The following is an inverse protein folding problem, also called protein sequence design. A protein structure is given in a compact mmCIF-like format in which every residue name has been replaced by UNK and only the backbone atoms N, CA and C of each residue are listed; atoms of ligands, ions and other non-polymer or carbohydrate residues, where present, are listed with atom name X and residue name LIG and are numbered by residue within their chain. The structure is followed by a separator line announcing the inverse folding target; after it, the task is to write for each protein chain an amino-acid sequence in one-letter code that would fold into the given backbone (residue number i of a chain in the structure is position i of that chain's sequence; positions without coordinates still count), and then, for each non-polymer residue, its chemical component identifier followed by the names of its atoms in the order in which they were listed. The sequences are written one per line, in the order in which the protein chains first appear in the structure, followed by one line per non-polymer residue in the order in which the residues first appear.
data_IF_060837724242
#
_entry.id   IF_060837724242
#
_cell.length_a   1.000
_cell.length_b   1.000
_cell.length_c   1.000
_cell.angle_alpha   90.00
_cell.angle_beta   90.00
_cell.angle_gamma   90.00
#
_symmetry.space_group_name_H-M   'P 1'
#
loop_
_entity.id
_entity.type
_entity.pdbx_description
1 polymer ?
#
# COMPACT_ATOMS: atom_id res chain seq x y z
N UNK A 1 -27.78 35.09 -35.12
CA UNK A 1 -28.59 33.67 -34.65
C UNK A 1 -27.02 32.26 -34.52
N UNK A 2 -26.75 32.57 -33.34
CA UNK A 2 -25.63 31.52 -32.70
C UNK A 2 -26.57 30.32 -33.24
N UNK A 3 -26.77 29.02 -34.01
CA UNK A 3 -27.27 28.14 -33.95
C UNK A 3 -27.19 27.25 -32.92
N UNK A 4 -27.53 26.82 -31.55
CA UNK A 4 -28.13 25.91 -30.61
C UNK A 4 -27.22 24.65 -31.04
N UNK A 5 -26.09 24.17 -31.21
CA UNK A 5 -25.95 22.68 -31.16
C UNK A 5 -26.93 21.68 -30.61
N UNK A 6 -27.86 21.08 -31.03
CA UNK A 6 -28.32 20.00 -30.49
C UNK A 6 -27.37 18.90 -30.12
N UNK A 7 -27.19 18.62 -28.61
CA UNK A 7 -26.73 17.81 -27.76
C UNK A 7 -27.42 16.43 -28.37
N UNK A 8 -26.61 15.76 -29.55
CA UNK A 8 -27.08 14.11 -29.53
C UNK A 8 -27.10 12.85 -28.03
N UNK A 9 -28.45 12.77 -27.72
CA UNK A 9 -28.91 12.57 -26.31
C UNK A 9 -27.94 10.75 -26.24
N UNK A 10 -27.15 10.12 -27.84
CA UNK A 10 -26.18 8.41 -27.75
C UNK A 10 -24.85 9.19 -26.96
N UNK A 11 -24.63 10.52 -26.56
CA UNK A 11 -23.38 10.82 -25.93
C UNK A 11 -23.57 10.82 -24.37
N UNK A 12 -24.98 11.35 -24.17
CA UNK A 12 -25.07 10.70 -22.96
C UNK A 12 -25.63 9.85 -22.40
N UNK A 13 -25.67 9.18 -23.01
CA UNK A 13 -26.44 7.21 -22.78
C UNK A 13 -25.11 6.59 -22.37
N UNK A 14 -24.37 7.09 -23.36
CA UNK A 14 -23.00 6.56 -23.27
C UNK A 14 -22.18 6.90 -21.75
N UNK A 15 -22.04 7.73 -21.39
CA UNK A 15 -21.49 8.30 -20.47
C UNK A 15 -22.42 7.96 -18.77
N UNK A 16 -23.82 7.81 -18.76
CA UNK A 16 -24.66 6.82 -18.09
C UNK A 16 -24.11 5.65 -17.65
N UNK A 17 -24.27 4.73 -19.63
CA UNK A 17 -24.07 3.40 -18.96
C UNK A 17 -22.52 3.38 -18.40
N UNK A 18 -21.41 4.24 -17.95
CA UNK A 18 -20.42 4.11 -17.99
C UNK A 18 -20.05 3.93 -16.07
N UNK A 19 -21.33 5.47 -16.19
CA UNK A 19 -21.60 5.69 -14.72
C UNK A 19 -22.21 4.13 -13.64
N UNK A 20 -23.06 3.64 -14.66
CA UNK A 20 -23.54 2.46 -13.79
C UNK A 20 -23.06 1.32 -13.88
N UNK A 21 -21.75 0.98 -14.86
CA UNK A 21 -20.89 0.14 -14.42
C UNK A 21 -19.96 0.80 -13.23
N UNK A 22 -19.68 1.93 -13.06
CA UNK A 22 -18.70 2.16 -11.94
C UNK A 22 -19.07 2.43 -10.80
N UNK A 23 -20.65 2.53 -11.05
CA UNK A 23 -21.25 2.39 -9.59
C UNK A 23 -21.51 0.76 -9.20
N UNK A 24 -22.10 -0.05 -10.23
CA UNK A 24 -22.46 -1.26 -9.59
C UNK A 24 -20.80 -1.64 -9.30
N UNK A 25 -19.79 -1.42 -9.62
CA UNK A 25 -18.23 -2.20 -8.92
C UNK A 25 -18.18 -1.73 -7.75
N UNK A 26 -18.74 -0.28 -7.35
CA UNK A 26 -18.57 0.19 -6.17
C UNK A 26 -19.55 -0.55 -4.99
N UNK A 27 -20.47 -0.73 -5.27
CA UNK A 27 -21.39 -1.59 -4.65
C UNK A 27 -20.81 -3.21 -4.25
N UNK A 28 -20.44 -3.31 -5.40
CA UNK A 28 -19.80 -5.27 -5.42
C UNK A 28 -18.88 -4.95 -4.17
N UNK A 29 -18.09 -4.04 -4.30
CA UNK A 29 -16.74 -3.51 -3.24
C UNK A 29 -16.84 -3.54 -1.94
N UNK A 30 -18.45 -2.71 -2.06
CA UNK A 30 -18.42 -1.50 -0.70
C UNK A 30 -19.33 -3.06 0.08
N UNK A 31 -20.13 -4.27 -0.46
CA UNK A 31 -20.57 -5.39 -0.18
C UNK A 31 -19.92 -6.03 1.13
N UNK A 32 -20.44 -6.11 2.32
CA UNK A 32 -20.41 -6.63 3.51
C UNK A 32 -19.45 -6.27 3.89
N UNK A 33 -18.99 -4.86 3.81
CA UNK A 33 -17.96 -4.40 4.51
C UNK A 33 -18.84 -2.96 5.82
N UNK A 34 -18.04 -2.61 6.59
CA UNK A 34 -18.61 -1.97 7.78
C UNK A 34 -18.52 -0.62 7.03
N UNK A 35 -19.39 0.22 6.67
CA UNK A 35 -18.67 1.80 6.26
C UNK A 35 -19.57 2.60 7.04
N UNK A 36 -18.85 3.49 7.20
CA UNK A 36 -19.36 5.00 7.79
C UNK A 36 -20.61 5.27 7.57
N UNK A 37 -21.49 5.16 7.54
CA UNK A 37 -22.79 5.96 6.93
C UNK A 37 -23.03 7.35 7.36
N UNK A 38 -22.51 8.50 6.75
CA UNK A 38 -22.94 9.49 7.10
C UNK A 38 -23.42 10.20 5.40
N UNK A 39 -24.18 11.81 5.98
CA UNK A 39 -24.20 12.65 4.48
C UNK A 39 -22.81 13.06 3.90
N UNK A 40 -21.84 13.00 3.86
CA UNK A 40 -21.13 13.06 3.05
C UNK A 40 -20.16 11.49 2.49
N UNK A 41 -20.79 10.28 2.83
CA UNK A 41 -20.09 9.11 2.15
C UNK A 41 -20.35 8.87 0.69
N UNK A 42 -21.41 8.90 0.32
CA UNK A 42 -21.97 9.16 -0.91
C UNK A 42 -20.74 9.74 -2.16
N UNK A 43 -20.48 10.86 -1.71
CA UNK A 43 -19.75 11.87 -2.39
C UNK A 43 -18.69 11.58 -2.27
N UNK A 44 -18.35 11.02 -0.52
CA UNK A 44 -16.51 10.66 -0.76
C UNK A 44 -16.44 9.33 -1.35
N UNK A 45 -17.15 8.37 -1.63
CA UNK A 45 -16.92 7.19 -1.98
C UNK A 45 -17.06 7.14 -3.51
N UNK A 46 -17.95 8.29 -4.19
CA UNK A 46 -18.45 8.35 -5.72
C UNK A 46 -17.77 9.34 -6.70
N UNK A 47 -17.02 10.48 -6.05
CA UNK A 47 -16.33 11.26 -6.24
C UNK A 47 -15.48 11.52 -7.65
N UNK A 48 -14.53 10.50 -7.62
CA UNK A 48 -13.50 9.96 -8.18
C UNK A 48 -13.84 8.99 -9.59
N UNK A 49 -15.14 8.09 -9.25
CA UNK A 49 -16.14 7.88 -10.41
C UNK A 49 -16.53 8.55 -11.12
N UNK A 50 -16.99 9.96 -10.80
CA UNK A 50 -17.59 10.94 -11.55
C UNK A 50 -16.83 11.46 -12.13
N UNK A 51 -15.38 11.77 -11.47
CA UNK A 51 -14.93 12.04 -12.12
C UNK A 51 -14.31 11.76 -13.77
N UNK A 52 -14.31 10.12 -13.40
CA UNK A 52 -14.04 9.61 -14.60
C UNK A 52 -14.94 9.48 -15.91
N UNK A 53 -16.34 9.72 -15.29
CA UNK A 53 -17.02 9.68 -16.29
C UNK A 53 -17.52 11.23 -16.95
N UNK A 54 -17.35 12.26 -16.02
CA UNK A 54 -16.99 13.47 -16.70
C UNK A 54 -16.06 13.35 -18.11
N UNK A 55 -15.10 13.13 -17.70
CA UNK A 55 -13.79 12.35 -18.03
C UNK A 55 -13.98 11.58 -20.07
N UNK A 56 -14.77 10.76 -19.84
CA UNK A 56 -15.55 9.65 -20.60
C UNK A 56 -16.59 10.79 -21.75
N UNK A 57 -17.63 11.38 -21.03
CA UNK A 57 -18.24 12.48 -21.60
C UNK A 57 -17.64 13.39 -22.00
N UNK A 58 -16.48 13.88 -21.78
CA UNK A 58 -15.23 15.15 -22.91
C UNK A 58 -14.96 13.98 -24.26
N UNK A 59 -14.53 12.96 -23.70
CA UNK A 59 -13.73 12.20 -24.80
C UNK A 59 -14.84 12.10 -25.93
N UNK A 60 -15.65 11.45 -25.04
CA UNK A 60 -16.93 11.02 -26.54
C UNK A 60 -17.44 12.20 -27.25
N UNK A 61 -17.54 13.59 -26.51
CA UNK A 61 -17.74 14.70 -27.65
C UNK A 61 -16.68 15.10 -28.36
N UNK A 62 -15.41 15.32 -27.94
CA UNK A 62 -14.13 15.08 -28.98
C UNK A 62 -13.80 14.11 -29.96
N UNK A 63 -14.35 12.69 -29.71
CA UNK A 63 -14.35 11.70 -30.65
C UNK A 63 -15.35 11.70 -31.14
N UNK A 64 -16.13 12.22 -31.21
CA UNK A 64 -17.31 12.21 -32.35
C UNK A 64 -17.56 11.66 -33.36
N UNK A 65 -16.19 12.29 -34.12
CA UNK A 65 -16.02 11.29 -35.60
C UNK A 65 -15.40 10.21 -35.72
N UNK A 66 -14.80 9.63 -34.91
CA UNK A 66 -14.53 8.56 -35.06
C UNK A 66 -14.95 7.48 -33.66
N UNK A 67 -16.48 7.02 -33.40
CA UNK A 67 -17.23 6.79 -32.29
C UNK A 67 -16.39 5.03 -31.64
N UNK A 68 -15.55 4.45 -33.00
CA UNK A 68 -14.87 3.65 -32.26
C UNK A 68 -13.69 3.42 -30.78
N UNK A 69 -13.30 5.08 -30.72
CA UNK A 69 -12.61 5.26 -29.94
C UNK A 69 -13.09 5.53 -28.00
N UNK A 70 -13.98 5.96 -28.36
CA UNK A 70 -15.00 6.16 -27.42
C UNK A 70 -15.43 4.54 -26.85
N UNK A 71 -15.93 3.88 -28.05
CA UNK A 71 -15.81 2.21 -27.77
C UNK A 71 -15.15 1.27 -26.78
N UNK A 72 -13.57 1.35 -27.81
CA UNK A 72 -12.48 1.09 -27.32
C UNK A 72 -12.20 1.54 -25.76
N UNK A 73 -12.75 2.81 -25.23
CA UNK A 73 -12.19 3.47 -24.23
C UNK A 73 -13.15 2.69 -23.07
N UNK A 74 -14.27 2.99 -23.50
CA UNK A 74 -15.34 1.86 -22.63
C UNK A 74 -15.38 0.47 -22.17
N UNK A 75 -14.51 0.12 -22.96
CA UNK A 75 -14.05 -1.30 -22.86
C UNK A 75 -13.14 -1.53 -22.18
N UNK A 76 -11.91 -1.01 -21.95
CA UNK A 76 -10.62 -1.14 -21.93
C UNK A 76 -10.93 -0.40 -20.07
N UNK A 77 -11.67 0.23 -19.85
CA UNK A 77 -12.03 0.81 -19.07
C UNK A 77 -12.15 0.22 -18.04
N UNK A 78 -14.13 -0.82 -18.79
CA UNK A 78 -14.67 -1.39 -18.28
C UNK A 78 -13.70 -2.79 -17.58
N UNK A 79 -12.95 -3.51 -18.43
CA UNK A 79 -12.42 -4.57 -18.39
C UNK A 79 -11.38 -4.28 -17.28
N UNK A 80 -10.62 -3.08 -17.01
CA UNK A 80 -9.36 -2.80 -16.04
C UNK A 80 -9.93 -2.17 -14.79
N UNK A 81 -11.17 -2.07 -14.42
CA UNK A 81 -12.00 -1.82 -13.32
C UNK A 81 -12.60 -3.52 -13.00
N UNK A 82 -13.32 -3.99 -13.77
CA UNK A 82 -13.31 -5.80 -13.43
C UNK A 82 -12.49 -6.80 -13.03
N UNK A 83 -11.19 -6.50 -13.48
CA UNK A 83 -10.11 -6.71 -13.11
C UNK A 83 -9.17 -6.85 -11.72
N UNK A 84 -9.38 -5.09 -11.38
CA UNK A 84 -8.99 -4.67 -10.00
C UNK A 84 -10.08 -4.81 -8.87
N UNK A 85 -11.40 -5.75 -9.33
CA UNK A 85 -12.32 -5.81 -8.24
C UNK A 85 -11.95 -6.84 -7.15
N UNK A 86 -11.06 -7.78 -7.38
CA UNK A 86 -11.06 -8.93 -6.45
C UNK A 86 -9.45 -8.49 -5.74
N UNK A 87 -8.65 -7.70 -6.33
CA UNK A 87 -8.05 -6.55 -5.63
C UNK A 87 -8.40 -5.81 -4.86
N UNK A 88 -9.21 -5.19 -4.92
CA UNK A 88 -9.93 -3.69 -4.10
C UNK A 88 -10.52 -4.71 -3.09
N UNK A 89 -11.04 -5.85 -3.20
CA UNK A 89 -11.71 -6.23 -1.73
C UNK A 89 -10.51 -7.05 -0.95
N UNK A 90 -9.64 -7.17 -1.64
CA UNK A 90 -7.96 -8.08 -0.92
C UNK A 90 -7.69 -7.14 -0.09
N UNK A 91 -7.09 -6.07 -0.68
CA UNK A 91 -5.79 -4.91 -0.16
C UNK A 91 -6.67 -3.57 -0.20
N UNK A 92 -7.66 -3.06 -0.21
CA UNK A 92 -8.85 -2.00 0.07
C UNK A 92 -7.75 -0.79 -0.87
N UNK A 93 -7.29 -1.82 -1.77
CA UNK A 93 -6.81 -0.63 -2.71
C UNK A 93 -6.97 -1.04 -4.13
N UNK A 94 -6.90 -0.19 -5.52
CA UNK A 94 -6.67 -0.79 -7.00
C UNK A 94 -5.02 -1.02 -7.13
N UNK A 95 -5.03 -1.45 -8.03
CA UNK A 95 -3.34 -2.08 -8.15
C UNK A 95 -2.90 -0.63 -8.77
N UNK A 96 -1.97 -0.59 -8.12
CA UNK A 96 -1.18 0.36 -7.68
C UNK A 96 0.12 0.18 -8.49
N UNK A 97 0.71 1.33 -9.20
CA UNK A 97 2.53 1.36 -10.05
C UNK A 97 3.33 0.89 -9.33
N UNK A 98 3.52 0.70 -7.56
CA UNK A 98 4.63 0.66 -7.17
C UNK A 98 4.31 -1.21 -6.92
N UNK A 99 2.99 -2.04 -6.84
CA UNK A 99 2.70 -3.14 -6.66
C UNK A 99 3.07 -3.77 -8.00
N UNK A 100 2.78 -2.92 -9.13
CA UNK A 100 3.16 -3.60 -10.63
C UNK A 100 4.71 -3.36 -10.76
N UNK A 101 5.49 -2.59 -9.74
CA UNK A 101 7.01 -2.85 -9.97
C UNK A 101 7.39 -4.13 -9.30
N UNK A 102 6.86 -4.24 -7.73
CA UNK A 102 7.16 -4.70 -6.68
C UNK A 102 6.93 -6.41 -6.44
N UNK A 103 5.95 -6.90 -7.83
CA UNK A 103 5.12 -7.86 -7.56
C UNK A 103 5.38 -8.41 -9.53
N UNK A 104 6.47 -8.51 -9.50
CA UNK A 104 6.62 -9.45 -11.15
C UNK A 104 5.83 -10.96 -10.89
N UNK A 105 6.98 -11.68 -11.69
CA UNK A 105 5.74 -13.15 -11.37
C UNK A 105 5.52 -13.69 -10.43
N UNK A 106 5.51 -13.39 -9.06
CA UNK A 106 4.92 -13.61 -8.06
C UNK A 106 3.55 -13.35 -7.62
N UNK A 107 3.02 -12.18 -8.63
CA UNK A 107 1.93 -11.58 -8.39
C UNK A 107 0.63 -13.06 -9.09
N UNK A 108 1.72 -13.31 -10.48
CA UNK A 108 1.14 -13.93 -11.13
C UNK A 108 0.40 -15.69 -10.65
N UNK A 109 1.25 -16.30 -9.64
CA UNK A 109 0.95 -17.18 -8.63
C UNK A 109 -0.14 -17.18 -7.91
N UNK A 110 0.04 -15.74 -7.17
CA UNK A 110 -1.01 -15.27 -6.28
C UNK A 110 -2.56 -15.45 -6.83
N UNK A 111 -2.48 -14.56 -7.77
CA UNK A 111 -3.95 -14.26 -8.71
C UNK A 111 -4.47 -15.26 -9.10
N UNK A 112 -3.33 -16.58 -9.29
CA UNK A 112 -4.30 -17.91 -9.66
C UNK A 112 -4.63 -18.33 -8.18
N UNK A 113 -4.40 -18.20 -7.10
CA UNK A 113 -4.72 -18.80 -5.55
C UNK A 113 -6.04 -18.14 -5.22
N UNK A 114 -6.18 -16.74 -5.86
CA UNK A 114 -7.44 -15.82 -5.34
C UNK A 114 -8.41 -15.58 -6.79
N UNK A 115 -8.43 -16.38 -7.62
CA UNK A 115 -9.24 -16.77 -8.68
C UNK A 115 -10.52 -17.62 -8.15
N UNK A 116 -11.18 -17.33 -6.71
CA UNK A 116 -12.33 -17.98 -6.41
C UNK A 116 -13.16 -17.66 -7.39
N UNK A 117 -14.47 -18.87 -6.98
CA UNK A 117 -15.88 -18.40 -7.81
C UNK A 117 -16.70 -17.52 -7.29
N UNK A 118 -16.35 -16.94 -6.12
CA UNK A 118 -17.10 -15.87 -5.68
C UNK A 118 -16.34 -14.24 -6.46
N UNK A 119 -14.84 -14.13 -7.02
CA UNK A 119 -14.22 -13.49 -7.50
C UNK A 119 -14.41 -13.34 -8.70
N UNK A 120 -14.20 -14.71 -9.26
CA UNK A 120 -15.28 -14.85 -10.94
C UNK A 120 -16.67 -14.43 -11.07
N UNK A 121 -17.54 -14.62 -9.96
CA UNK A 121 -19.05 -14.35 -10.63
C UNK A 121 -19.61 -12.28 -10.02
N UNK A 122 -17.98 -11.85 -9.05
CA UNK A 122 -17.90 -10.49 -9.28
C UNK A 122 -17.99 -9.83 -10.48
N UNK A 123 -16.56 -10.19 -10.98
CA UNK A 123 -15.35 -9.79 -12.10
C UNK A 123 -16.89 -10.04 -13.14
N UNK A 124 -17.63 -10.93 -13.36
CA UNK A 124 -18.79 -11.56 -14.53
C UNK A 124 -19.24 -10.21 -14.47
N UNK A 125 -20.09 -10.03 -13.36
CA UNK A 125 -21.23 -9.07 -13.12
C UNK A 125 -21.63 -7.75 -13.95
N UNK A 126 -19.71 -7.38 -13.22
CA UNK A 126 -19.35 -5.77 -13.63
C UNK A 126 -19.27 -6.11 -15.48
N UNK A 127 -18.54 -7.20 -15.76
CA UNK A 127 -18.65 -6.94 -17.34
C UNK A 127 -19.60 -7.44 -18.03
N UNK A 128 -20.28 -8.37 -17.27
CA UNK A 128 -21.86 -8.88 -17.90
C UNK A 128 -22.99 -7.25 -17.80
N UNK A 129 -23.08 -6.39 -16.94
CA UNK A 129 -23.23 -5.15 -16.97
C UNK A 129 -22.95 -4.48 -18.19
N UNK A 130 -21.61 -4.10 -18.40
CA UNK A 130 -21.54 -3.68 -19.30
C UNK A 130 -21.41 -3.94 -20.38
N UNK A 131 -21.81 -5.04 -20.71
CA UNK A 131 -22.68 -5.59 -22.17
C UNK A 131 -23.65 -5.34 -22.20
N UNK A 132 -25.10 -5.36 -21.11
CA UNK A 132 -26.43 -5.28 -20.92
C UNK A 132 -26.60 -3.60 -21.06
N UNK A 133 -25.87 -3.04 -20.14
CA UNK A 133 -26.60 -1.54 -19.90
C UNK A 133 -26.58 -0.60 -20.94
N UNK A 134 -25.46 -0.66 -21.83
CA UNK A 134 -25.78 -0.35 -23.27
C UNK A 134 -27.18 -0.42 -24.28
N UNK A 135 -27.72 -2.00 -24.22
CA UNK A 135 -28.46 -2.31 -25.32
C UNK A 135 -29.88 -2.21 -24.24
N UNK A 136 -29.68 -2.29 -22.89
CA UNK A 136 -30.64 -1.51 -22.11
C UNK A 136 -31.01 0.06 -21.83
N UNK A 137 -29.69 0.90 -21.90
CA UNK A 137 -30.26 2.05 -22.28
C UNK A 137 -30.53 2.73 -23.40
N UNK A 138 -30.48 2.03 -24.62
CA UNK A 138 -30.61 2.22 -25.89
C UNK A 138 -31.93 3.48 -26.39
N UNK A 139 -32.74 3.10 -25.29
CA UNK A 139 -34.01 3.78 -25.73
C UNK A 139 -34.47 5.01 -25.07
N UNK A 140 -33.80 5.11 -24.03
CA UNK A 140 -33.37 6.31 -23.00
C UNK A 140 -32.93 7.42 -23.39
N UNK A 141 -33.70 8.08 -23.50
CA UNK A 141 -33.68 9.50 -24.15
C UNK A 141 -34.07 10.73 -22.81
N UNK A 142 -32.77 11.22 -22.44
CA UNK A 142 -32.55 11.99 -21.59
C UNK A 142 -32.79 13.29 -22.12
N UNK A 143 -34.15 14.31 -21.10
CA UNK A 143 -34.44 15.67 -21.95
C UNK A 143 -33.45 16.61 -21.31
N UNK A 144 -32.74 17.57 -22.27
CA UNK A 144 -31.96 18.28 -22.12
C UNK A 144 -32.14 18.80 -20.95
N UNK A 145 -32.82 19.49 -20.11
CA UNK A 145 -32.64 20.38 -18.73
C UNK A 145 -32.11 18.93 -17.82
N UNK A 146 -32.80 17.81 -17.82
CA UNK A 146 -31.90 16.56 -16.97
C UNK A 146 -30.41 16.22 -17.19
N UNK A 147 -30.19 16.03 -18.79
CA UNK A 147 -28.67 15.99 -18.80
C UNK A 147 -28.08 17.45 -17.95
N UNK A 148 -28.58 18.24 -18.32
CA UNK A 148 -27.64 19.81 -18.13
C UNK A 148 -27.80 19.33 -16.66
N UNK A 149 -28.44 19.20 -15.52
CA UNK A 149 -28.62 19.21 -14.38
C UNK A 149 -27.75 18.03 -14.04
N UNK A 150 -27.88 17.04 -14.37
CA UNK A 150 -26.90 15.56 -13.73
C UNK A 150 -25.30 16.40 -14.73
N UNK A 151 -25.16 17.17 -15.18
CA UNK A 151 -23.79 17.59 -15.47
C UNK A 151 -23.38 18.41 -14.34
N UNK A 152 -24.37 19.52 -13.94
CA UNK A 152 -24.13 20.31 -13.13
C UNK A 152 -23.75 19.77 -11.68
N UNK A 153 -24.69 18.84 -10.98
CA UNK A 153 -24.83 17.78 -10.15
C UNK A 153 -22.88 16.89 -10.15
N UNK A 154 -22.71 16.51 -11.19
CA UNK A 154 -21.51 15.56 -11.23
C UNK A 154 -20.33 16.94 -10.94
N UNK A 155 -20.06 17.85 -11.35
CA UNK A 155 -19.50 18.61 -11.19
C UNK A 155 -19.15 19.25 -9.54
N UNK A 156 -20.38 19.13 -9.23
CA UNK A 156 -20.51 19.89 -7.65
C UNK A 156 -20.08 18.34 -7.12
N UNK A 157 -20.15 17.66 -7.28
CA UNK A 157 -19.77 16.45 -6.59
C UNK A 157 -18.25 16.18 -6.70
N UNK A 158 -17.75 16.36 -8.16
CA UNK A 158 -16.51 16.44 -7.93
C UNK A 158 -15.82 17.13 -7.14
N UNK A 159 -15.72 18.82 -6.95
CA UNK A 159 -15.28 19.98 -6.34
C UNK A 159 -15.62 19.72 -4.77
N UNK A 160 -17.07 18.97 -4.24
CA UNK A 160 -16.70 18.92 -2.91
C UNK A 160 -16.17 17.65 -2.74
N UNK A 161 -15.60 16.43 -3.30
CA UNK A 161 -15.47 15.01 -3.29
C UNK A 161 -14.23 15.00 -2.39
N UNK A 162 -12.91 15.97 -2.67
CA UNK A 162 -11.60 15.79 -1.40
C UNK A 162 -12.10 16.55 0.04
N UNK A 163 -13.28 17.06 0.38
CA UNK A 163 -13.43 17.52 1.36
C UNK A 163 -14.18 16.37 2.38
N UNK A 164 -15.38 15.71 1.16
CA UNK A 164 -16.25 14.59 1.53
C UNK A 164 -15.18 13.29 2.05
N UNK A 165 -14.33 13.45 1.53
CA UNK A 165 -13.06 12.38 1.47
C UNK A 165 -12.16 12.60 2.94
N UNK A 166 -12.07 13.58 3.35
CA UNK A 166 -11.71 14.27 4.78
C UNK A 166 -12.20 14.26 6.02
N UNK A 167 -13.64 14.03 6.06
CA UNK A 167 -14.64 13.79 6.86
C UNK A 167 -14.99 12.48 7.05
N UNK A 168 -14.78 11.72 6.32
CA UNK A 168 -15.05 9.75 5.82
C UNK A 168 -13.76 9.14 5.87
N UNK A 169 -13.35 8.28 6.63
CA UNK A 169 -12.93 7.18 7.07
C UNK A 169 -12.72 5.89 5.62
N UNK A 170 -12.21 6.26 4.86
CA UNK A 170 -12.63 5.70 3.72
C UNK A 170 -11.95 4.46 3.58
N UNK A 171 -10.67 4.57 4.14
CA UNK A 171 -10.09 3.43 4.02
C UNK A 171 -8.81 2.99 2.91
N UNK A 172 -9.50 3.93 2.21
CA UNK A 172 -8.88 3.88 0.76
C UNK A 172 -9.48 3.28 -0.36
N UNK A 173 -11.22 2.77 -0.40
CA UNK A 173 -11.71 2.52 -0.79
C UNK A 173 -12.73 3.64 -1.15
N UNK A 174 -12.52 4.62 -1.28
CA UNK A 174 -12.76 5.41 -2.47
C UNK A 174 -11.92 5.65 -3.81
N UNK A 175 -10.73 5.18 -4.06
CA UNK A 175 -10.09 5.14 -4.57
C UNK A 175 -10.61 4.44 -6.01
N UNK A 176 -10.29 5.32 -7.06
CA UNK A 176 -10.60 4.60 -8.41
C UNK A 176 -9.50 4.29 -9.24
N UNK A 177 -9.41 3.12 -9.63
CA UNK A 177 -8.10 2.39 -10.21
C UNK A 177 -7.22 3.66 -10.84
N UNK A 178 -8.15 4.48 -12.02
CA UNK A 178 -7.02 5.48 -12.43
C UNK A 178 -6.19 6.53 -11.29
N UNK A 179 -7.35 6.97 -10.81
CA UNK A 179 -6.62 7.86 -9.53
C UNK A 179 -5.21 7.33 -8.93
N UNK A 180 -5.39 6.04 -8.53
CA UNK A 180 -4.78 5.38 -7.46
C UNK A 180 -3.44 5.18 -9.04
N UNK A 181 -3.67 4.58 -10.13
CA UNK A 181 -2.39 4.93 -10.95
C UNK A 181 -1.94 6.00 -11.36
N UNK A 182 -2.19 7.38 -11.74
CA UNK A 182 -1.87 8.66 -11.66
C UNK A 182 -0.88 8.60 -10.27
N UNK A 183 -1.81 8.85 -9.16
CA UNK A 183 -1.25 9.50 -8.19
C UNK A 183 0.01 8.70 -7.42
N UNK A 184 -0.07 7.83 -7.74
CA UNK A 184 1.01 6.98 -7.87
C UNK A 184 2.32 6.86 -8.69
N UNK A 185 2.15 7.40 -9.88
CA UNK A 185 2.54 7.31 -10.58
C UNK A 185 3.66 9.09 -10.66
N UNK A 186 2.75 9.91 -10.03
CA UNK A 186 3.48 11.12 -9.61
C UNK A 186 4.02 10.74 -8.51
N UNK A 187 5.48 11.02 -7.87
CA UNK A 187 5.97 10.95 -7.27
C UNK A 187 5.91 11.43 -6.21
N UNK A 188 5.63 10.77 -4.74
CA UNK A 188 4.83 11.86 -3.73
C UNK A 188 6.01 11.11 -2.64
N UNK A 189 6.63 12.61 -1.86
CA UNK A 189 7.67 12.53 -1.50
C UNK A 189 9.03 12.60 -1.62
N UNK A 190 9.80 13.90 -2.53
CA UNK A 190 10.71 14.33 -2.77
C UNK A 190 11.59 14.43 -1.13
N UNK A 191 12.20 13.90 -0.89
CA UNK A 191 12.97 13.98 -0.14
C UNK A 191 13.30 15.71 1.19
N UNK A 192 12.55 15.84 1.77
CA UNK A 192 12.31 17.69 1.95
C UNK A 192 14.20 16.79 2.84
N UNK A 193 14.99 17.91 2.23
CA UNK A 193 15.97 18.34 3.23
C UNK A 193 15.87 18.92 4.53
N UNK A 194 15.19 18.66 5.50
CA UNK A 194 15.00 18.69 6.60
C UNK A 194 16.32 19.06 7.63
N UNK A 195 16.47 20.58 7.03
CA UNK A 195 17.77 21.74 7.46
C UNK A 195 17.50 21.27 9.23
N UNK A 196 18.34 20.66 9.87
CA UNK A 196 18.73 20.72 11.17
C UNK A 196 17.89 20.80 12.24
N UNK A 197 16.84 20.10 11.63
CA UNK A 197 16.50 19.17 13.37
C UNK A 197 16.63 18.56 13.80
N UNK A 198 16.72 18.72 14.88
CA UNK A 198 16.94 17.06 15.79
C UNK A 198 16.07 16.01 15.31
N UNK A 199 16.97 15.15 14.53
CA UNK A 199 16.03 13.67 14.08
C UNK A 199 15.38 12.79 15.23
N UNK A 200 15.67 13.23 16.39
CA UNK A 200 15.17 12.88 17.78
C UNK A 200 13.58 12.90 18.39
N UNK A 201 13.41 14.30 17.45
CA UNK A 201 12.03 14.84 17.34
C UNK A 201 10.86 14.24 16.68
N UNK A 202 9.98 13.48 17.36
CA UNK A 202 8.87 12.84 16.63
C UNK A 202 8.03 14.00 16.40
N UNK A 203 7.55 14.09 14.91
CA UNK A 203 6.58 14.63 14.55
C UNK A 203 5.07 14.83 15.44
N UNK A 204 5.01 13.69 15.71
CA UNK A 204 3.69 13.20 16.34
C UNK A 204 3.17 13.84 17.43
N UNK A 205 5.02 14.34 18.65
CA UNK A 205 4.59 14.97 19.92
C UNK A 205 4.15 16.63 19.78
N UNK A 206 3.73 17.29 18.56
CA UNK A 206 3.25 18.45 18.25
C UNK A 206 2.51 19.03 19.13
N UNK A 207 1.25 18.30 19.48
CA UNK A 207 -0.25 18.81 20.25
C UNK A 207 -0.56 17.60 21.28
N UNK A 208 -0.15 17.00 22.02
CA UNK A 208 -0.42 16.19 23.35
C UNK A 208 1.22 16.81 24.18
N UNK A 209 0.55 17.31 25.70
CA UNK A 209 1.33 17.27 26.44
C UNK A 209 2.68 16.20 26.61
N UNK A 210 3.83 16.71 26.27
CA UNK A 210 4.90 15.75 26.49
C UNK A 210 4.46 14.82 27.22
N UNK A 211 4.21 13.53 27.25
CA UNK A 211 4.60 12.80 27.98
C UNK A 211 6.16 12.32 28.49
N UNK A 212 6.19 12.54 28.92
CA UNK A 212 7.90 12.89 29.31
C UNK A 212 8.54 11.57 28.87
N UNK A 213 8.92 12.02 27.75
CA UNK A 213 10.32 10.77 27.00
C UNK A 213 10.42 9.59 28.22
N UNK A 214 9.98 9.02 28.38
CA UNK A 214 11.01 7.97 29.40
C UNK A 214 12.56 7.66 29.09
N UNK A 215 13.21 8.77 29.64
CA UNK A 215 14.77 8.55 29.63
C UNK A 215 15.14 7.13 29.75
N UNK A 216 15.79 6.11 28.74
CA UNK A 216 16.29 4.62 29.16
C UNK A 216 17.70 5.10 29.41
N UNK A 217 18.01 6.18 29.62
CA UNK A 217 19.78 6.43 30.02
C UNK A 217 20.10 5.28 31.17
N UNK A 218 18.34 5.07 32.11
CA UNK A 218 19.13 3.98 33.31
C UNK A 218 19.58 3.04 32.77
N UNK A 219 19.43 2.23 31.52
CA UNK A 219 19.37 1.41 31.11
C UNK A 219 20.96 1.65 30.38
N UNK A 220 21.62 2.28 30.04
CA UNK A 220 23.08 2.41 29.76
C UNK A 220 23.74 1.76 30.14
N UNK A 221 24.15 0.26 29.23
CA UNK A 221 25.63 -0.51 29.47
C UNK A 221 25.00 -2.17 30.33
N UNK A 222 23.54 -1.54 30.67
CA UNK A 222 23.28 -2.62 31.62
C UNK A 222 22.81 -4.44 30.85
N UNK A 223 23.55 -4.18 29.37
CA UNK A 223 23.41 -5.74 28.47
C UNK A 223 25.37 -5.83 28.06
N UNK A 224 25.81 -4.73 28.68
CA UNK A 224 27.39 -4.93 28.14
C UNK A 224 28.07 -6.39 28.35
N UNK A 225 28.82 -6.90 27.58
CA UNK A 225 29.46 -8.94 27.27
C UNK A 225 28.05 -9.52 27.16
N UNK A 226 26.82 -9.06 27.06
CA UNK A 226 25.66 -10.04 26.64
C UNK A 226 25.93 -10.61 25.28
N UNK A 227 25.11 -11.61 25.00
CA UNK A 227 24.68 -12.23 23.85
C UNK A 227 23.42 -11.25 23.20
N UNK A 228 23.77 -10.41 21.75
CA UNK A 228 22.55 -10.14 20.92
C UNK A 228 22.09 -10.78 20.51
N UNK A 229 20.27 -11.51 20.53
CA UNK A 229 19.71 -11.90 19.26
C UNK A 229 18.54 -10.51 18.89
N UNK A 230 18.68 -10.56 17.33
CA UNK A 230 17.55 -9.45 17.11
C UNK A 230 16.83 -10.56 15.95
N UNK A 231 15.33 -10.76 16.39
CA UNK A 231 14.40 -11.03 15.71
C UNK A 231 13.61 -10.39 15.23
N UNK A 232 13.49 -10.41 13.94
CA UNK A 232 12.57 -9.76 12.82
C UNK A 232 11.64 -10.67 12.22
N UNK A 233 10.38 -9.94 13.00
CA UNK A 233 9.01 -10.49 12.77
C UNK A 233 8.69 -10.14 10.77
N UNK A 234 8.50 -11.03 9.77
CA UNK A 234 8.20 -10.83 8.22
C UNK A 234 6.72 -10.20 8.44
N UNK A 235 6.75 -9.42 8.01
CA UNK A 235 4.85 -8.53 7.72
C UNK A 235 3.83 -8.79 8.96
N UNK A 236 4.32 -8.90 9.77
CA UNK A 236 3.93 -9.27 11.39
C UNK A 236 3.12 -7.32 11.88
N UNK A 237 1.87 -7.34 11.76
CA UNK A 237 1.65 -6.29 11.86
C UNK A 237 0.76 -6.19 13.39
N UNK A 238 1.22 -5.06 14.45
CA UNK A 238 0.56 -4.94 15.81
C UNK A 238 -1.13 -5.20 16.19
N UNK A 239 -1.84 -5.15 15.03
CA UNK A 239 -3.00 -5.35 15.64
C UNK A 239 -3.06 -6.51 15.47
N UNK A 240 -2.31 -7.33 15.20
CA UNK A 240 -2.80 -9.34 15.03
C UNK A 240 -2.16 -9.97 16.60
N UNK A 241 -1.48 -9.25 17.41
CA UNK A 241 -0.32 -9.20 18.41
C UNK A 241 -1.45 -8.44 19.84
N UNK A 242 -1.49 -9.74 20.97
CA UNK A 242 -2.04 -9.57 21.89
C UNK A 242 -1.67 -8.24 22.82
N UNK A 243 -0.29 -8.24 22.86
CA UNK A 243 0.49 -6.94 23.46
C UNK A 243 -0.06 -5.65 23.03
N UNK A 244 -0.84 -5.34 21.67
CA UNK A 244 -1.20 -4.41 21.26
C UNK A 244 -2.53 -4.48 21.36
N UNK A 245 -3.37 -5.31 21.91
CA UNK A 245 -4.97 -5.39 21.97
C UNK A 245 -5.60 -6.18 21.24
N UNK A 246 -5.15 -7.17 20.14
CA UNK A 246 -5.41 -8.03 19.17
C UNK A 246 -6.94 -9.19 20.32
N UNK A 247 -7.99 -9.23 19.82
CA UNK A 247 -8.84 -10.21 20.61
C UNK A 247 -7.76 -11.84 20.52
N UNK A 248 -7.38 -12.09 19.44
CA UNK A 248 -6.70 -13.56 19.47
C UNK A 248 -5.20 -13.57 20.20
N UNK A 249 -5.00 -14.79 20.23
CA UNK A 249 -3.36 -14.66 20.37
C UNK A 249 -2.61 -15.82 19.67
N UNK A 250 -2.39 -15.48 18.34
CA UNK A 250 -1.51 -16.73 17.36
C UNK A 250 -0.26 -16.43 18.08
N UNK A 251 0.64 -15.78 18.80
CA UNK A 251 1.90 -15.70 19.14
C UNK A 251 1.86 -16.09 21.04
N UNK A 252 1.67 -16.93 21.79
CA UNK A 252 1.49 -16.54 23.21
C UNK A 252 3.15 -16.38 23.56
N UNK A 253 3.82 -17.49 23.18
CA UNK A 253 5.05 -17.42 23.42
C UNK A 253 5.61 -15.53 23.16
N UNK A 254 5.49 -15.20 22.32
CA UNK A 254 5.68 -13.49 22.14
C UNK A 254 5.03 -12.56 23.74
N UNK A 255 3.74 -12.62 23.66
CA UNK A 255 2.44 -12.24 24.26
C UNK A 255 3.62 -12.41 25.63
N UNK A 256 3.89 -13.54 26.24
CA UNK A 256 5.05 -13.80 27.24
C UNK A 256 6.21 -13.04 27.83
N UNK A 257 6.83 -12.97 26.59
CA UNK A 257 8.16 -12.26 26.40
C UNK A 257 7.56 -10.82 26.76
N UNK A 258 6.86 -10.32 25.99
CA UNK A 258 6.02 -8.48 26.39
C UNK A 258 5.94 -8.42 27.77
N UNK A 259 5.38 -9.32 28.79
CA UNK A 259 5.53 -8.94 29.92
C UNK A 259 6.32 -9.38 31.01
N UNK A 260 7.64 -9.60 30.48
CA UNK A 260 8.90 -9.42 30.95
C UNK A 260 9.47 -8.52 30.16
N UNK A 261 9.42 -7.76 29.30
CA UNK A 261 10.15 -6.99 28.93
C UNK A 261 10.12 -5.70 28.63
N UNK A 262 10.83 -4.60 28.05
CA UNK A 262 10.44 -3.27 27.69
C UNK A 262 9.41 -3.30 26.13
N UNK A 263 8.44 -3.24 26.37
CA UNK A 263 7.48 -3.27 25.46
C UNK A 263 7.29 -1.06 24.84
N UNK A 264 7.24 -1.44 23.57
CA UNK A 264 7.29 -0.26 23.04
C UNK A 264 6.08 -0.21 22.02
N UNK A 265 4.83 0.37 22.87
CA UNK A 265 3.72 0.82 22.37
C UNK A 265 3.71 1.27 21.24
N UNK A 266 4.57 2.48 21.08
CA UNK A 266 4.12 3.21 20.12
C UNK A 266 5.66 2.89 18.55
N UNK A 267 5.97 1.81 17.95
CA UNK A 267 6.79 1.41 17.24
C UNK A 267 6.72 1.36 16.11
N UNK A 268 6.93 2.11 14.51
CA UNK A 268 7.15 1.98 13.40
C UNK A 268 7.99 1.75 12.76
N UNK A 269 7.14 0.91 11.49
CA UNK A 269 7.95 0.93 10.83
C UNK A 269 8.28 1.91 9.92
N UNK A 270 9.90 1.79 9.99
CA UNK A 270 9.99 3.37 8.72
C UNK A 270 9.73 2.82 7.36
N UNK A 271 9.41 1.52 6.81
CA UNK A 271 9.04 1.44 5.76
C UNK A 271 8.67 0.06 5.09
N UNK A 272 7.83 0.05 4.57
CA UNK A 272 6.19 -0.97 4.46
C UNK A 272 7.37 -2.55 4.02
N UNK A 273 8.46 -1.85 3.07
CA UNK A 273 8.94 -3.23 2.36
C UNK A 273 10.04 -3.87 2.80
N UNK A 274 10.17 -5.02 3.37
CA UNK A 274 11.29 -5.92 4.52
C UNK A 274 12.36 -5.55 4.40
N UNK A 275 13.07 -5.80 3.16
CA UNK A 275 14.46 -5.26 2.96
C UNK A 275 14.83 -3.58 3.17
N UNK A 276 14.09 -2.86 2.89
CA UNK A 276 14.41 -1.84 3.21
C UNK A 276 14.07 -1.12 4.88
N UNK A 277 13.87 -1.90 5.67
CA UNK A 277 13.22 -1.83 6.89
C UNK A 277 14.29 -2.30 7.56
N UNK A 278 14.85 -3.65 7.25
CA UNK A 278 15.94 -4.38 7.73
C UNK A 278 17.11 -3.38 7.29
N UNK A 279 17.44 -2.68 6.27
CA UNK A 279 18.45 -1.52 5.87
C UNK A 279 18.16 -0.86 7.45
N UNK A 280 17.07 0.10 7.62
CA UNK A 280 16.85 0.84 9.15
C UNK A 280 17.16 0.45 9.82
N UNK A 281 17.05 -0.74 10.04
CA UNK A 281 17.07 -1.57 11.10
C UNK A 281 18.69 -1.59 11.96
N UNK A 282 19.24 -2.30 10.55
CA UNK A 282 20.60 -2.41 11.02
C UNK A 282 21.67 -1.21 10.65
N UNK A 283 20.96 -0.28 9.92
CA UNK A 283 21.81 1.16 9.41
C UNK A 283 21.78 2.40 10.41
N UNK A 284 20.82 1.95 10.82
CA UNK A 284 19.99 3.55 11.87
C UNK A 284 20.04 4.38 10.37
N UNK A 285 19.57 4.17 9.60
CA UNK A 285 19.31 5.51 7.76
C UNK A 285 17.76 5.31 7.32
N UNK A 286 17.55 5.81 7.15
CA UNK A 286 16.64 5.79 6.29
C UNK A 286 16.52 5.30 4.82
N UNK A 287 15.45 4.40 4.33
CA UNK A 287 15.49 4.11 2.90
C UNK A 287 15.99 5.04 2.02
N UNK A 288 16.50 5.25 0.75
CA UNK A 288 15.64 6.06 -0.20
C UNK A 288 14.52 5.76 -1.23
N UNK A 289 13.73 6.58 -1.13
CA UNK A 289 12.49 6.28 -1.83
C UNK A 289 12.30 6.34 -2.78
N UNK A 290 11.72 5.34 -3.45
CA UNK A 290 11.50 5.11 -5.25
C UNK A 290 13.15 4.35 -5.89
N UNK A 291 13.81 3.88 -4.60
CA UNK A 291 14.52 3.39 -5.27
C UNK A 291 14.70 1.98 -5.53
N UNK A 292 15.01 0.87 -5.68
CA UNK A 292 15.72 -0.60 -5.69
C UNK A 292 16.00 -0.64 -4.40
N UNK A 293 16.02 -1.98 -4.14
CA UNK A 293 16.32 -2.50 -2.58
C UNK A 293 17.72 -2.87 -2.94
N UNK A 294 18.02 -3.27 -4.20
CA UNK A 294 19.74 -3.74 -5.03
C UNK A 294 20.59 -2.65 -4.15
N UNK A 295 20.19 -1.33 -4.80
CA UNK A 295 20.92 -0.04 -4.39
C UNK A 295 21.02 0.22 -2.67
N UNK A 296 20.31 -0.27 -1.81
CA UNK A 296 20.16 -0.08 -0.15
C UNK A 296 21.54 -1.51 0.40
N UNK A 297 21.36 -2.42 -0.89
CA UNK A 297 22.37 -3.34 -0.24
C UNK A 297 23.83 -3.02 -0.89
N UNK A 298 24.09 -2.12 -1.69
CA UNK A 298 25.07 -1.54 -2.33
C UNK A 298 26.45 -0.10 -1.25
N UNK A 299 24.96 0.11 -0.11
CA UNK A 299 25.51 1.11 0.13
C UNK A 299 26.33 1.01 1.56
N UNK A 300 27.41 1.50 1.22
CA UNK A 300 28.34 1.44 2.77
C UNK A 300 28.42 2.26 3.65
N UNK A 301 27.68 1.40 4.76
CA UNK A 301 27.48 1.99 5.98
C UNK A 301 27.63 1.37 7.08
N UNK A 302 28.24 1.69 8.34
CA UNK A 302 28.13 0.75 9.22
C UNK A 302 27.28 0.02 10.03
N UNK A 303 27.06 -0.97 9.86
CA UNK A 303 25.86 -1.38 10.69
C UNK A 303 25.93 -1.88 11.77
N UNK A 304 24.86 -1.81 12.54
CA UNK A 304 24.69 -2.53 14.30
C UNK A 304 25.75 -3.95 14.25
N UNK A 305 25.83 -5.14 13.49
CA UNK A 305 26.91 -6.39 13.21
C UNK A 305 28.01 -5.39 13.25
N UNK A 306 28.53 -4.78 12.34
CA UNK A 306 29.70 -4.22 11.87
C UNK A 306 30.55 -3.64 13.44
N UNK A 307 29.56 -2.56 14.23
CA UNK A 307 29.84 -2.01 15.08
C UNK A 307 29.73 -3.06 16.57
N UNK A 308 29.30 -4.12 16.66
CA UNK A 308 29.53 -5.05 17.34
C UNK A 308 30.68 -6.13 17.13
N UNK A 309 30.96 -6.34 16.33
CA UNK A 309 32.10 -6.77 15.07
C UNK A 309 33.57 -5.80 15.93
N UNK A 310 33.36 -5.14 15.51
CA UNK A 310 34.28 -4.22 16.13
C UNK A 310 34.63 -4.11 17.58
N UNK A 311 33.41 -4.63 18.33
CA UNK A 311 33.89 -4.39 19.93
C UNK A 311 34.25 -6.08 20.46
N UNK A 312 34.22 -6.75 19.01
CA UNK A 312 34.64 -8.23 19.44
C UNK A 312 33.80 -9.06 19.99
N UNK A 313 32.72 -8.82 19.25
CA UNK A 313 31.34 -9.92 19.10
C UNK A 313 31.34 -10.46 17.79
N UNK A 314 31.40 -12.00 17.78
CA UNK A 314 30.67 -12.57 16.31
C UNK A 314 29.60 -12.49 16.03
N UNK A 315 29.13 -11.91 14.87
CA UNK A 315 28.13 -11.52 14.52
C UNK A 315 27.53 -12.01 13.46
N UNK A 316 26.20 -12.45 13.10
CA UNK A 316 25.89 -13.58 12.27
C UNK A 316 23.96 -13.06 12.07
N UNK A 317 23.49 -13.58 10.76
CA UNK A 317 21.96 -13.53 10.48
C UNK A 317 21.69 -14.90 9.76
N UNK A 318 20.73 -15.49 10.14
CA UNK A 318 20.09 -16.83 9.65
C UNK A 318 18.74 -16.23 8.87
N UNK A 319 18.60 -16.58 7.14
CA UNK A 319 17.42 -16.17 6.45
C UNK A 319 16.91 -17.35 5.55
N UNK A 320 15.89 -17.46 5.69
CA UNK A 320 15.71 -18.73 4.55
C UNK A 320 15.21 -18.89 3.41
N UNK A 321 14.98 -16.76 3.12
CA UNK A 321 14.89 -16.71 1.65
C UNK A 321 16.46 -16.58 0.52
N UNK A 322 15.88 -16.89 -0.55
CA UNK A 322 17.04 -16.51 -1.90
C UNK A 322 17.50 -15.23 -2.31
N UNK A 323 18.18 -14.47 -1.50
CA UNK A 323 18.66 -12.95 -1.86
C UNK A 323 19.30 -13.25 -3.26
N UNK A 324 18.12 -13.10 -4.39
CA UNK A 324 19.06 -13.33 -6.04
C UNK A 324 19.66 -12.19 -6.03
N UNK A 325 21.10 -11.54 -5.62
CA UNK A 325 22.23 -10.65 -6.37
C UNK A 325 22.46 -11.02 -7.55
N UNK A 326 21.58 -10.96 -8.82
CA UNK A 326 21.95 -11.56 -9.92
C UNK A 326 23.31 -10.45 -10.67
N UNK A 327 24.08 -10.62 -9.74
CA UNK A 327 25.83 -9.99 -10.36
C UNK A 327 26.76 -11.78 -10.84
N UNK A 328 26.61 -12.13 -12.09
CA UNK A 328 26.91 -13.24 -12.35
C UNK A 328 27.35 -13.36 -13.73
N UNK A 329 27.39 -12.29 -14.31
CA UNK A 329 28.78 -12.82 -15.29
C UNK A 329 30.27 -12.72 -15.44
N UNK A 330 30.82 -13.70 -14.56
CA UNK A 330 31.89 -14.16 -15.52
C UNK A 330 32.15 -15.07 -14.00
N UNK A 331 32.57 -16.45 -14.07
CA UNK A 331 32.42 -17.37 -13.51
C UNK A 331 33.06 -17.71 -12.63
N UNK A 332 32.78 -17.95 -11.14
CA UNK A 332 33.01 -18.99 -10.04
C UNK A 332 32.12 -19.51 -9.30
N UNK A 333 31.88 -20.50 -9.44
CA UNK A 333 30.76 -21.72 -8.69
C UNK A 333 31.19 -22.04 -7.51
N UNK A 334 30.04 -21.15 -7.10
CA UNK A 334 30.16 -21.01 -5.22
C UNK A 334 29.24 -22.08 -4.97
N UNK A 335 29.73 -23.30 -4.34
CA UNK A 335 29.51 -24.39 -3.78
C UNK A 335 28.59 -24.07 -2.82
N UNK A 336 27.04 -24.66 -2.39
CA UNK A 336 26.60 -24.32 -0.97
C UNK A 336 27.36 -24.78 0.29
N UNK A 337 27.19 -23.55 0.88
CA UNK A 337 27.95 -24.05 2.70
C UNK A 337 26.90 -23.29 3.24
N UNK A 338 26.73 -23.92 4.38
CA UNK A 338 25.36 -24.24 5.54
C UNK A 338 25.99 -22.58 5.97
N UNK A 339 25.31 -21.91 6.43
CA UNK A 339 24.89 -20.83 7.66
C UNK A 339 24.89 -21.43 8.73
N UNK A 340 26.11 -21.33 9.09
CA UNK A 340 26.47 -21.72 10.80
C UNK A 340 26.69 -20.26 11.49
N UNK A 341 25.94 -20.03 12.51
CA UNK A 341 25.86 -18.19 13.19
C UNK A 341 26.02 -18.55 14.66
N UNK A 342 26.90 -18.28 15.61
CA UNK A 342 26.75 -18.71 16.93
C UNK A 342 27.54 -17.03 17.71
N UNK A 343 26.82 -16.74 18.34
CA UNK A 343 27.26 -15.50 18.93
C UNK A 343 27.41 -16.30 20.16
N UNK A 344 28.73 -16.61 20.82
CA UNK A 344 29.24 -16.49 22.11
C UNK A 344 30.19 -15.05 22.91
N UNK A 345 29.77 -14.41 23.96
CA UNK A 345 30.00 -13.11 24.36
C UNK A 345 31.78 -14.16 24.37
N UNK A 346 32.45 -12.99 25.25
CA UNK A 346 34.30 -12.82 25.67
C UNK A 346 34.08 -13.88 26.18
N UNK A 347 35.24 -15.03 25.78
CA UNK A 347 35.62 -16.04 27.17
C UNK A 347 36.63 -15.35 27.48
N UNK A 348 36.36 -15.19 28.76
CA UNK A 348 37.21 -14.99 29.87
C UNK A 348 38.21 -16.19 30.08
N UNK A 349 39.75 -16.22 29.33
CA UNK A 349 40.34 -17.22 29.60
C UNK A 349 41.93 -16.19 30.14
N UNK A 350 41.46 -16.01 31.50
CA UNK A 350 42.73 -16.41 32.37
C UNK A 350 42.44 -16.17 34.04
N UNK A 351 42.57 -17.87 34.51
CA UNK A 351 42.92 -18.20 35.63
C UNK A 351 44.09 -19.43 35.36
N UNK A 352 45.02 -19.23 35.19
CA UNK A 352 45.97 -20.19 35.82
C UNK A 352 46.11 -20.21 37.07
N UNK A 353 45.25 -21.51 37.91
CA UNK A 353 45.76 -21.71 39.40
C UNK A 353 45.96 -23.22 39.47
N UNK A 354 46.95 -23.51 39.09
CA UNK A 354 47.54 -25.31 40.22
C UNK A 354 48.44 -24.70 41.35
N UNK A 355 47.72 -25.68 41.96
CA UNK A 355 48.57 -26.34 43.02
C UNK A 355 48.01 -25.87 44.40
N UNK A 356 48.05 -26.65 45.12
CA UNK A 356 47.19 -26.92 46.92
C UNK A 356 46.51 -27.89 46.87
#
# INVERSE_FOLDING_TARGET
MVVAQATEPDKAVKALCLFGVLLLARILILWGRNVPLSFWSPVAYLWQDVSVVLLFAVLTRLTSRRPWIAWTAYGATTIYVALNLPLIRLMSSPMTLPMLRASRGALADSIRHHLTVENLFLTGSVLGAAILLPALLRQVKLAPPIAVGLGIASVVAVATGPVAASRVETNGLHRNVFFALLRTALARVGAEQTGNNDWRRSPLNSGSRPRCAEGLSRFKGAAQGRNVVLILLESTGAKYLRAYGATEDPMPNLTALANQAILFENAYAVYPESIKGLFSVLCSRYPAFDTEAEVCARTTTPSIASRLAEAGYRTALFHSGRFFSDVGRRGRRWRQSRVKFWCRGPVDGASNARLG
#
